data_IF_628440901347
#
_entry.id   IF_628440901347
#
_cell.length_a   1.000
_cell.length_b   1.000
_cell.length_c   1.000
_cell.angle_alpha   90.00
_cell.angle_beta   90.00
_cell.angle_gamma   90.00
#
_symmetry.space_group_name_H-M   'P 1'
#
loop_
_entity.id
_entity.type
_entity.pdbx_description
1 polymer ?
#
# COMPACT_ATOMS: atom_id res chain seq x y z
N UNK A 1 41.39 0.56 5.32
CA UNK A 1 40.02 -0.37 5.93
C UNK A 1 39.20 1.10 6.48
N UNK A 2 39.58 1.57 7.36
CA UNK A 2 38.63 3.16 8.02
C UNK A 2 38.24 4.25 6.48
N UNK A 3 39.10 4.20 5.37
CA UNK A 3 38.86 5.24 4.53
C UNK A 3 37.50 5.10 3.23
N UNK A 4 37.65 3.89 3.41
CA UNK A 4 36.76 2.87 2.85
C UNK A 4 35.30 2.78 3.22
N UNK A 5 35.10 2.76 4.57
CA UNK A 5 33.47 2.83 4.97
C UNK A 5 33.11 4.18 4.97
N UNK A 6 33.99 5.54 5.08
CA UNK A 6 33.23 6.40 5.77
C UNK A 6 32.78 6.99 4.04
N UNK A 7 33.37 6.60 3.05
CA UNK A 7 33.32 7.20 1.52
C UNK A 7 31.77 6.53 0.94
N UNK A 8 32.19 5.22 1.36
CA UNK A 8 31.09 4.28 0.87
C UNK A 8 29.37 4.81 1.40
N UNK A 9 30.07 5.28 3.35
CA UNK A 9 28.57 5.75 3.48
C UNK A 9 27.99 7.20 3.48
N UNK A 10 28.90 8.28 2.73
CA UNK A 10 28.72 9.24 2.29
C UNK A 10 28.03 9.34 1.16
N UNK A 11 28.49 8.15 0.04
CA UNK A 11 27.92 8.18 -1.51
C UNK A 11 26.72 7.46 -1.22
N UNK A 12 26.82 6.43 -0.29
CA UNK A 12 25.24 5.61 -0.02
C UNK A 12 23.77 6.42 0.32
N UNK A 13 24.38 7.05 1.73
CA UNK A 13 23.16 7.86 2.36
C UNK A 13 22.33 8.95 1.29
N UNK A 14 22.67 9.49 0.40
CA UNK A 14 21.70 10.75 -0.34
C UNK A 14 20.92 9.47 -1.48
N UNK A 15 22.16 8.55 -2.16
CA UNK A 15 21.21 7.60 -3.12
C UNK A 15 20.05 7.10 -2.25
N UNK A 16 20.52 6.28 -1.04
CA UNK A 16 19.54 5.68 -0.32
C UNK A 16 17.75 6.52 -0.09
N UNK A 17 18.25 7.97 0.47
CA UNK A 17 17.21 8.92 0.57
C UNK A 17 16.36 9.28 -0.71
N UNK A 18 17.23 9.50 -2.42
CA UNK A 18 16.68 9.41 -3.20
C UNK A 18 15.15 8.06 -3.24
N UNK A 19 16.19 7.01 -2.86
CA UNK A 19 15.15 5.91 -3.61
C UNK A 19 14.04 5.28 -2.48
N UNK A 20 14.29 6.05 -1.40
CA UNK A 20 12.87 6.14 -0.13
C UNK A 20 12.01 6.75 -0.87
N UNK A 21 12.36 8.31 -1.04
CA UNK A 21 11.83 9.36 -1.71
C UNK A 21 10.75 9.19 -3.19
N UNK A 22 11.33 8.73 -3.46
CA UNK A 22 11.14 8.09 -5.73
C UNK A 22 9.42 6.71 -4.58
N UNK A 23 10.41 5.80 -4.10
CA UNK A 23 9.47 4.40 -3.38
C UNK A 23 7.91 5.25 -3.16
N UNK A 24 8.52 6.43 -1.77
CA UNK A 24 7.35 6.73 -1.43
C UNK A 24 6.28 7.54 -2.30
N UNK A 25 6.88 8.82 -3.15
CA UNK A 25 6.47 9.30 -4.21
C UNK A 25 5.33 8.29 -4.84
N UNK A 26 5.81 7.35 -5.27
CA UNK A 26 4.84 6.05 -6.08
C UNK A 26 4.01 5.26 -5.61
N UNK A 27 4.30 5.03 -4.18
CA UNK A 27 3.11 4.53 -3.61
C UNK A 27 1.77 5.22 -2.94
N UNK A 28 2.42 6.42 -3.11
CA UNK A 28 1.11 7.77 -2.44
C UNK A 28 0.07 7.60 -4.00
N UNK A 29 1.01 7.39 -4.99
CA UNK A 29 0.47 7.52 -6.63
C UNK A 29 -0.34 6.88 -6.70
N UNK A 30 -0.27 5.34 -6.44
CA UNK A 30 -0.99 4.00 -6.58
C UNK A 30 -1.72 4.13 -5.58
N UNK A 31 -1.76 4.62 -4.41
CA UNK A 31 -3.57 4.85 -4.14
C UNK A 31 -4.06 5.74 -3.82
N UNK A 32 -3.31 7.14 -4.67
CA UNK A 32 -4.56 8.24 -5.02
C UNK A 32 -5.08 7.84 -6.00
N UNK A 33 -4.28 7.13 -7.12
CA UNK A 33 -5.23 6.88 -8.23
C UNK A 33 -6.05 5.82 -7.70
N UNK A 34 -5.80 5.12 -7.09
CA UNK A 34 -7.09 3.59 -6.72
C UNK A 34 -8.15 4.18 -6.09
N UNK A 35 -8.04 5.19 -4.92
CA UNK A 35 -8.98 5.96 -4.14
C UNK A 35 -9.68 6.85 -5.39
N UNK A 36 -9.18 7.44 -6.33
CA UNK A 36 -9.53 8.26 -7.42
C UNK A 36 -10.53 7.31 -8.05
N UNK A 37 -10.32 6.36 -8.59
CA UNK A 37 -11.09 5.48 -9.46
C UNK A 37 -12.53 5.06 -8.70
N UNK A 38 -12.11 4.86 -7.18
CA UNK A 38 -13.54 4.49 -6.72
C UNK A 38 -14.51 5.68 -6.36
N UNK A 39 -13.99 6.96 -6.15
CA UNK A 39 -14.67 8.11 -5.80
C UNK A 39 -15.55 8.58 -7.36
N UNK A 40 -14.69 8.26 -8.26
CA UNK A 40 -15.60 8.83 -9.68
C UNK A 40 -16.99 7.34 -9.70
N UNK A 41 -16.57 6.30 -9.54
CA UNK A 41 -17.49 5.11 -9.56
C UNK A 41 -18.30 5.64 -8.19
N UNK A 42 -18.15 5.86 -7.50
CA UNK A 42 -19.46 6.24 -6.07
C UNK A 42 -20.21 7.55 -6.73
N UNK A 43 -19.55 8.30 -7.32
CA UNK A 43 -20.54 9.87 -7.77
C UNK A 43 -21.15 8.99 -8.77
N UNK A 44 -20.92 8.38 -9.66
CA UNK A 44 -21.83 8.20 -11.18
C UNK A 44 -22.54 7.10 -10.60
N UNK A 45 -22.35 6.45 -9.75
CA UNK A 45 -23.41 5.42 -9.23
C UNK A 45 -24.69 6.52 -8.21
N UNK A 46 -24.39 7.69 -7.65
CA UNK A 46 -25.35 8.39 -6.92
C UNK A 46 -25.97 9.49 -8.19
N UNK A 47 -25.41 10.03 -9.58
CA UNK A 47 -26.30 10.55 -10.12
C UNK A 47 -27.08 9.40 -11.08
N UNK A 48 -26.49 8.72 -11.00
CA UNK A 48 -27.67 7.53 -12.36
C UNK A 48 -28.09 5.95 -11.28
N UNK A 49 -29.21 6.43 -10.63
CA UNK A 49 -29.37 5.12 -9.74
C UNK A 49 -30.10 4.18 -10.73
N UNK A 50 -29.78 3.73 -11.37
CA UNK A 50 -30.32 2.42 -11.96
C UNK A 50 -30.40 1.21 -11.44
N UNK A 51 -31.37 0.70 -11.55
CA UNK A 51 -32.45 -0.41 -10.61
C UNK A 51 -31.50 -1.15 -9.36
N UNK A 52 -32.11 -1.36 -7.97
CA UNK A 52 -32.18 -1.32 -7.05
C UNK A 52 -31.74 -2.88 -6.44
N UNK A 53 -31.43 -4.17 -7.41
CA UNK A 53 -31.44 -5.56 -7.27
C UNK A 53 -30.04 -5.75 -6.78
N UNK A 54 -28.67 -5.46 -7.97
CA UNK A 54 -27.27 -6.03 -8.18
C UNK A 54 -26.28 -4.98 -6.57
N UNK A 55 -26.78 -4.39 -6.04
CA UNK A 55 -26.02 -3.13 -5.36
C UNK A 55 -25.25 -3.96 -4.49
N UNK A 56 -25.62 -4.87 -4.16
CA UNK A 56 -24.41 -5.61 -3.37
C UNK A 56 -23.02 -5.84 -3.89
N UNK A 57 -23.49 -7.22 -4.93
CA UNK A 57 -22.46 -7.21 -5.97
C UNK A 57 -21.65 -6.46 -6.06
N UNK A 58 -22.48 -5.24 -6.93
CA UNK A 58 -21.28 -4.19 -7.51
C UNK A 58 -20.76 -3.66 -6.80
N UNK A 59 -20.99 -3.37 -5.04
CA UNK A 59 -20.39 -2.54 -4.21
C UNK A 59 -18.68 -3.56 -3.79
N UNK A 60 -19.15 -5.05 -4.05
CA UNK A 60 -17.86 -5.93 -3.38
C UNK A 60 -16.88 -6.14 -4.51
N UNK A 61 -17.16 -6.09 -5.64
CA UNK A 61 -16.30 -5.71 -6.65
C UNK A 61 -15.55 -4.11 -6.79
N UNK A 62 -16.14 -3.13 -6.38
CA UNK A 62 -15.44 -2.01 -6.25
C UNK A 62 -14.83 -2.32 -4.78
N UNK A 63 -15.20 -2.84 -3.49
CA UNK A 63 -13.92 -2.92 -2.70
C UNK A 63 -12.91 -3.58 -2.83
N UNK A 64 -12.91 -4.95 -4.18
CA UNK A 64 -11.74 -5.78 -4.13
C UNK A 64 -11.10 -5.10 -4.83
N UNK A 65 -11.18 -3.95 -5.80
CA UNK A 65 -10.67 -3.14 -6.72
C UNK A 65 -9.60 -1.98 -5.44
N UNK A 66 -10.44 -1.73 -4.95
CA UNK A 66 -10.21 -0.99 -4.08
C UNK A 66 -8.83 -1.44 -3.18
N UNK A 67 -8.91 -2.60 -2.27
CA UNK A 67 -8.38 -3.28 -1.82
C UNK A 67 -7.08 -3.84 -2.24
N UNK A 68 -6.87 -4.40 -3.82
CA UNK A 68 -6.14 -4.52 -4.50
C UNK A 68 -5.30 -3.14 -4.71
N UNK A 69 -5.58 -2.19 -4.80
CA UNK A 69 -4.41 -0.73 -5.11
C UNK A 69 -4.29 -0.60 -3.77
N UNK A 70 -4.97 -0.31 -2.75
CA UNK A 70 -4.72 -0.01 -1.46
C UNK A 70 -3.53 -1.29 -0.72
N UNK A 71 -3.73 -2.90 -1.14
CA UNK A 71 -2.39 -3.50 -0.63
C UNK A 71 -1.28 -3.30 -1.42
N UNK A 72 -1.18 -2.80 -2.95
CA UNK A 72 -0.07 -2.96 -3.62
C UNK A 72 0.78 -1.41 -3.12
N UNK A 73 -0.33 -0.48 -2.77
CA UNK A 73 0.34 0.78 -2.59
C UNK A 73 1.23 0.67 -0.92
N UNK A 74 0.51 -0.24 -0.07
CA UNK A 74 1.75 -0.94 1.47
C UNK A 74 2.60 -1.60 0.65
N UNK A 75 2.83 -2.62 -0.28
CA UNK A 75 3.69 -2.86 -0.33
C UNK A 75 5.37 -2.39 -0.62
N UNK A 76 4.93 -1.50 -1.58
CA UNK A 76 5.95 -0.78 -2.40
C UNK A 76 6.00 0.80 -0.78
N UNK A 77 4.88 0.78 -0.02
CA UNK A 77 5.52 1.74 1.36
C UNK A 77 6.13 0.79 2.31
N UNK A 78 6.29 -0.38 2.50
CA UNK A 78 6.99 -1.54 3.69
C UNK A 78 8.22 -1.48 2.74
N UNK A 79 8.66 -1.91 1.41
CA UNK A 79 9.93 -1.62 1.14
C UNK A 79 10.93 -0.32 1.03
N UNK A 80 10.56 0.77 1.06
CA UNK A 80 10.55 1.82 1.31
C UNK A 80 11.27 2.24 2.80
N UNK A 81 10.17 1.79 3.80
CA UNK A 81 9.88 1.91 5.48
C UNK A 81 11.43 1.01 5.81
N UNK A 82 12.02 -0.43 5.55
CA UNK A 82 12.46 -1.50 5.21
C UNK A 82 14.17 -0.63 5.10
N UNK A 83 13.57 0.22 3.79
CA UNK A 83 15.25 0.73 3.09
C UNK A 83 15.61 1.80 4.44
N UNK A 84 14.79 2.27 4.51
CA UNK A 84 14.90 4.23 5.54
C UNK A 84 15.17 2.64 6.60
N UNK A 85 14.86 2.00 7.57
CA UNK A 85 15.48 1.37 8.62
C UNK A 85 16.90 0.71 8.42
N UNK A 86 17.08 0.52 7.81
CA UNK A 86 18.67 -0.46 7.51
C UNK A 86 19.39 0.96 7.15
N UNK A 87 19.18 2.26 6.78
CA UNK A 87 19.65 3.68 6.97
C UNK A 87 20.30 4.03 8.33
N UNK A 88 19.08 3.85 8.79
CA UNK A 88 19.22 4.50 10.40
C UNK A 88 18.48 3.34 11.44
N UNK A 89 19.62 2.17 11.60
CA UNK A 89 18.81 1.42 12.49
C UNK A 89 18.21 1.72 13.92
N UNK A 90 16.70 1.71 14.35
CA UNK A 90 16.87 2.73 15.60
C UNK A 90 15.75 0.79 15.79
N UNK A 91 15.74 0.77 17.16
CA UNK A 91 14.47 0.27 18.22
C UNK A 91 13.21 0.42 17.82
N UNK A 92 12.64 1.58 17.60
CA UNK A 92 11.47 2.03 17.38
C UNK A 92 11.10 1.85 15.67
N UNK A 93 11.94 1.54 14.71
CA UNK A 93 11.79 1.56 13.48
C UNK A 93 11.64 0.37 13.07
N UNK A 94 12.58 -0.49 13.89
CA UNK A 94 12.07 -2.00 13.48
C UNK A 94 11.15 -2.33 14.21
N UNK A 95 10.30 -2.21 15.65
CA UNK A 95 9.17 -2.27 16.32
C UNK A 95 7.74 -1.73 15.10
N UNK A 96 7.95 -0.80 14.38
CA UNK A 96 6.62 0.39 13.25
C UNK A 96 6.85 -0.53 12.23
N UNK A 97 8.04 -0.99 11.75
CA UNK A 97 8.08 -2.31 10.91
C UNK A 97 7.12 -3.34 10.99
N UNK A 98 7.70 -4.15 12.07
CA UNK A 98 7.12 -5.24 12.39
C UNK A 98 5.43 -5.30 12.71
N UNK A 99 5.06 -3.88 13.46
CA UNK A 99 3.37 -3.63 13.40
C UNK A 99 3.06 -3.45 11.54
N UNK A 100 3.68 -2.58 10.74
CA UNK A 100 3.31 -2.51 9.27
C UNK A 100 2.98 -3.79 9.16
N UNK A 101 3.84 -4.95 8.87
CA UNK A 101 3.94 -6.07 8.43
C UNK A 101 2.17 -7.01 9.10
N UNK A 102 2.27 -6.82 10.24
CA UNK A 102 1.07 -7.14 10.45
C UNK A 102 0.14 -7.17 10.06
N UNK A 103 -0.32 -5.57 10.28
CA UNK A 103 -1.02 -4.67 9.95
C UNK A 103 -1.97 -5.37 8.22
N UNK A 104 -1.05 -5.13 7.79
CA UNK A 104 -0.48 -5.79 6.26
C UNK A 104 -1.17 -7.13 5.92
N UNK A 105 -0.53 -8.09 6.69
CA UNK A 105 -1.39 -8.99 6.88
C UNK A 105 -3.08 -9.40 7.54
N UNK A 106 -3.31 -8.53 7.93
CA UNK A 106 -4.67 -8.93 8.76
C UNK A 106 -5.21 -8.31 7.36
N UNK A 107 -5.35 -7.14 7.21
CA UNK A 107 -5.95 -6.39 5.44
C UNK A 107 -5.98 -7.49 4.45
N UNK A 108 -4.90 -7.84 3.88
CA UNK A 108 -4.64 -9.00 3.12
C UNK A 108 -5.24 -10.23 3.09
N UNK A 109 -5.42 -10.56 4.29
CA UNK A 109 -6.34 -12.55 4.99
C UNK A 109 -7.83 -11.51 4.82
N UNK A 110 -8.10 -10.55 5.58
CA UNK A 110 -9.26 -10.35 5.48
C UNK A 110 -10.62 -9.92 3.80
N UNK A 111 -9.23 -9.20 2.91
CA UNK A 111 -9.66 -9.20 1.52
C UNK A 111 -9.60 -10.11 0.69
N UNK A 112 -8.62 -11.09 1.41
CA UNK A 112 -8.77 -12.37 0.23
C UNK A 112 -9.82 -13.77 0.95
N UNK A 113 -10.21 -13.57 2.53
CA UNK A 113 -11.52 -14.11 2.74
C UNK A 113 -12.40 -13.77 2.15
N UNK A 114 -13.03 -12.04 1.94
CA UNK A 114 -13.71 -11.76 2.01
C UNK A 114 -14.32 -12.56 0.57
N UNK A 115 -13.27 -12.47 -0.64
CA UNK A 115 -13.46 -12.81 -1.96
C UNK A 115 -13.77 -14.57 -2.00
N UNK A 116 -13.50 -15.07 -1.08
CA UNK A 116 -13.42 -16.59 -1.53
C UNK A 116 -14.61 -16.93 -0.86
N UNK A 117 -15.64 -16.12 -0.17
CA UNK A 117 -17.30 -16.06 0.82
C UNK A 117 -18.37 -15.92 -0.47
N UNK A 118 -18.06 -15.12 -1.42
CA UNK A 118 -18.56 -14.93 -2.68
C UNK A 118 -18.55 -16.23 -3.69
N UNK A 119 -17.85 -16.41 -3.70
CA UNK A 119 -17.05 -17.62 -4.56
C UNK A 119 -18.51 -18.52 -4.73
N UNK A 120 -18.38 -19.16 -3.47
CA UNK A 120 -19.46 -20.41 -2.77
C UNK A 120 -20.57 -20.36 -2.64
N UNK A 121 -21.27 -18.89 -3.38
CA UNK A 121 -22.73 -18.94 -3.23
C UNK A 121 -23.54 -18.29 -4.88
#
# INVERSE_FOLDING_TARGET
MFELSENLTRFLLPVMEWIVLILNLISILILVIGVWQVVWFLLTKLIWPGKKQNIVRANNSVKNKLGSYVLLSLEVLIAADIIETIVKPTFKDIMMLGLIVVIRTIISYFLTKEIKEFEDN
#
